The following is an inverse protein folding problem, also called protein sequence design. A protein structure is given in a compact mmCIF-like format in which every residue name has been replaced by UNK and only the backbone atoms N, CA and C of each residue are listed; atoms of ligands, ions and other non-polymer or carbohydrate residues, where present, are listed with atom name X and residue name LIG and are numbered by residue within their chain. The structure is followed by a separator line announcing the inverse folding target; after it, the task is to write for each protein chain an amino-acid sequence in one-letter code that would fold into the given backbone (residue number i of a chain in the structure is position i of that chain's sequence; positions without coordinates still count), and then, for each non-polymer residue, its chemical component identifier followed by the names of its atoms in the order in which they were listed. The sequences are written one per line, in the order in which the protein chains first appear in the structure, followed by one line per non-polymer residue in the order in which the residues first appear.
data_IF_198965517805
#
_entry.id   IF_198965517805
#
_cell.length_a   1.000
_cell.length_b   1.000
_cell.length_c   1.000
_cell.angle_alpha   90.00
_cell.angle_beta   90.00
_cell.angle_gamma   90.00
#
_symmetry.space_group_name_H-M   'P 1'
#
loop_
_entity.id
_entity.type
_entity.pdbx_description
1 polymer ?
#
# COMPACT_ATOMS: atom_id res chain seq x y z
N UNK A 1 -7.94 -27.23 3.27
CA UNK A 1 -8.35 -26.12 3.52
C UNK A 1 -9.63 -25.31 3.21
N UNK A 2 -10.37 -25.76 3.76
CA UNK A 2 -11.57 -24.74 3.19
C UNK A 2 -11.59 -23.38 3.40
N UNK A 3 -11.59 -22.56 2.59
CA UNK A 3 -12.05 -20.87 2.49
C UNK A 3 -13.42 -21.47 2.54
N UNK A 4 -14.21 -20.95 3.68
CA UNK A 4 -15.22 -20.04 3.52
C UNK A 4 -15.34 -18.91 3.31
N UNK A 5 -15.39 -18.25 2.02
CA UNK A 5 -15.75 -16.89 1.57
C UNK A 5 -16.67 -16.26 2.95
N UNK A 6 -15.76 -15.52 3.84
CA UNK A 6 -16.74 -14.50 4.63
C UNK A 6 -16.92 -13.42 4.05
N UNK A 7 -18.58 -13.32 3.77
CA UNK A 7 -19.45 -12.35 3.65
C UNK A 7 -18.99 -11.04 3.53
N UNK A 8 -18.26 -10.90 4.63
CA UNK A 8 -18.16 -9.26 5.08
C UNK A 8 -17.05 -8.67 4.90
N UNK A 9 -15.97 -9.77 4.40
CA UNK A 9 -14.73 -8.98 3.13
C UNK A 9 -15.23 -8.33 1.85
N UNK A 10 -16.16 -9.63 1.23
CA UNK A 10 -16.74 -9.17 -0.02
C UNK A 10 -17.69 -7.86 0.03
N UNK A 11 -17.85 -7.59 1.30
CA UNK A 11 -18.93 -6.23 1.21
C UNK A 11 -17.92 -5.01 1.79
N UNK A 12 -17.34 -5.37 2.12
CA UNK A 12 -15.79 -3.93 2.57
C UNK A 12 -15.34 -3.79 1.09
N UNK A 13 -14.94 -4.49 0.54
CA UNK A 13 -14.38 -4.63 -0.90
C UNK A 13 -15.19 -3.46 -2.02
N UNK A 14 -16.83 -4.34 -1.66
CA UNK A 14 -17.66 -3.59 -2.53
C UNK A 14 -17.80 -1.82 -1.93
N UNK A 15 -18.10 -1.81 -0.58
CA UNK A 15 -17.78 -0.49 -0.11
C UNK A 15 -16.92 0.49 -0.36
N UNK A 16 -15.54 -0.05 -0.34
CA UNK A 16 -14.51 0.51 -0.72
C UNK A 16 -14.82 0.90 -2.09
N UNK A 17 -15.49 0.59 -3.24
CA UNK A 17 -15.45 0.59 -4.91
C UNK A 17 -16.39 1.31 -4.90
N UNK A 18 -17.40 1.64 -3.97
CA UNK A 18 -19.14 2.85 -4.01
C UNK A 18 -18.67 3.35 -4.57
N UNK A 19 -19.09 4.24 -5.51
CA UNK A 19 -18.83 6.01 -5.95
C UNK A 19 -18.45 6.00 -7.61
N UNK A 20 -18.78 6.93 -8.27
CA UNK A 20 -18.65 7.03 -9.63
C UNK A 20 -17.59 7.36 -9.95
N UNK A 21 -16.84 8.20 -8.94
CA UNK A 21 -14.88 8.53 -9.08
C UNK A 21 -14.05 8.08 -8.09
N UNK A 22 -14.30 7.06 -7.52
CA UNK A 22 -13.32 6.04 -6.50
C UNK A 22 -11.75 6.42 -6.23
N UNK A 23 -11.19 7.16 -6.36
CA UNK A 23 -9.60 6.83 -7.02
C UNK A 23 -9.50 5.48 -5.68
N UNK A 24 -8.39 4.95 -6.89
CA UNK A 24 -8.15 3.36 -5.92
C UNK A 24 -7.77 3.26 -5.16
N UNK A 25 -6.38 4.19 -4.36
CA UNK A 25 -5.07 4.64 -3.59
C UNK A 25 -6.59 4.65 -2.47
N UNK A 26 -7.41 5.80 -2.19
CA UNK A 26 -8.46 5.80 -1.36
C UNK A 26 -9.74 4.62 -1.24
N UNK A 27 -9.97 3.66 -2.33
CA UNK A 27 -10.56 2.33 -1.64
C UNK A 27 -9.47 1.26 -0.89
N UNK A 28 -8.00 1.30 -1.48
CA UNK A 28 -7.57 0.36 -1.43
C UNK A 28 -6.51 0.84 0.26
N UNK A 29 -6.75 2.56 1.15
CA UNK A 29 -6.41 2.85 2.07
C UNK A 29 -7.57 2.66 3.24
N UNK A 30 -8.86 2.70 2.89
CA UNK A 30 -9.83 1.96 3.17
C UNK A 30 -10.23 0.49 3.83
N UNK A 31 -9.37 -0.08 3.06
CA UNK A 31 -9.29 -1.66 3.42
C UNK A 31 -8.00 -1.77 4.15
N UNK A 32 -6.97 -1.25 4.28
CA UNK A 32 -5.62 -0.91 4.87
C UNK A 32 -6.08 -0.65 6.17
N UNK A 33 -6.71 0.46 6.52
CA UNK A 33 -7.45 0.65 8.20
C UNK A 33 -8.19 -0.06 8.50
N UNK A 34 -8.75 -1.22 8.05
CA UNK A 34 -9.89 -2.33 8.85
C UNK A 34 -8.98 -3.21 9.00
N UNK A 35 -9.29 -3.86 10.67
CA UNK A 35 -8.40 -5.08 10.65
C UNK A 35 -8.87 -5.92 10.15
N UNK A 36 -10.00 -6.19 9.77
CA UNK A 36 -10.54 -7.83 8.77
C UNK A 36 -9.50 -8.19 7.86
N UNK A 37 -8.52 -7.05 6.91
CA UNK A 37 -7.94 -7.44 6.08
C UNK A 37 -6.00 -7.65 6.01
N UNK A 38 -5.85 -8.64 5.90
CA UNK A 38 -4.08 -8.73 6.30
C UNK A 38 -3.29 -7.62 5.33
N UNK A 39 -3.47 -6.29 5.55
CA UNK A 39 -3.10 -5.50 5.18
C UNK A 39 -2.82 -4.26 5.90
N UNK A 40 -2.16 -3.16 5.94
CA UNK A 40 -1.52 -1.95 6.73
C UNK A 40 -1.99 -2.42 8.40
N UNK A 41 -2.79 -1.87 8.92
CA UNK A 41 -3.48 -2.37 10.08
C UNK A 41 -3.71 -3.57 11.15
N UNK A 42 -4.09 -4.15 9.93
CA UNK A 42 -4.88 -5.46 10.33
C UNK A 42 -3.42 -6.70 9.89
N UNK A 43 -2.72 -5.95 9.44
CA UNK A 43 -1.28 -7.40 9.03
C UNK A 43 -0.91 -8.39 9.72
N UNK A 44 -0.70 -9.52 9.77
CA UNK A 44 0.08 -10.30 10.16
C UNK A 44 1.42 -10.00 10.95
N UNK A 45 1.79 -10.77 11.60
CA UNK A 45 2.57 -10.31 12.32
C UNK A 45 3.90 -11.25 11.92
N UNK A 46 4.81 -10.93 11.78
CA UNK A 46 6.41 -11.46 11.27
C UNK A 46 6.59 -12.41 12.67
N UNK A 47 7.79 -13.53 12.36
CA UNK A 47 8.23 -14.47 13.32
C UNK A 47 8.97 -13.62 14.71
N UNK A 48 9.20 -12.46 14.20
CA UNK A 48 9.38 -11.49 15.54
C UNK A 48 8.56 -10.98 15.90
N UNK A 49 7.43 -11.34 15.49
CA UNK A 49 6.32 -10.56 16.45
C UNK A 49 6.05 -9.07 15.93
N UNK A 50 6.78 -8.63 14.68
CA UNK A 50 6.43 -6.92 14.22
C UNK A 50 5.47 -7.60 12.54
N UNK A 51 4.26 -6.69 12.71
CA UNK A 51 4.45 -5.85 11.46
C UNK A 51 5.18 -5.29 10.06
N UNK A 52 4.99 -6.32 9.39
CA UNK A 52 5.87 -5.94 8.21
C UNK A 52 5.13 -6.12 6.47
N UNK A 53 4.46 -4.68 6.34
CA UNK A 53 4.05 -4.41 4.63
C UNK A 53 4.80 -3.89 3.53
N UNK A 54 3.49 -4.80 2.30
CA UNK A 54 4.14 -4.66 1.24
C UNK A 54 3.12 -3.85 0.45
N UNK A 55 3.71 -3.29 -0.31
CA UNK A 55 2.43 -2.39 -1.69
C UNK A 55 2.88 -2.00 -2.55
N UNK A 56 2.45 -1.97 -3.73
CA UNK A 56 2.37 -1.30 -4.95
C UNK A 56 1.53 -0.82 -5.85
N UNK A 57 2.19 0.12 -6.27
CA UNK A 57 0.94 0.94 -7.37
C UNK A 57 1.55 1.24 -8.71
N UNK A 58 0.38 1.10 -9.60
CA UNK A 58 0.98 1.07 -11.17
C UNK A 58 -0.33 1.68 -11.98
N UNK A 59 0.31 2.91 -12.90
CA UNK A 59 -0.86 3.39 -13.30
C UNK A 59 -0.30 3.15 -15.34
N UNK A 60 -1.30 2.68 -15.84
CA UNK A 60 -1.04 3.00 -17.24
C UNK A 60 -0.52 4.07 -17.90
N UNK A 61 -1.71 5.83 -17.33
CA UNK A 61 -1.07 6.65 -17.26
C UNK A 61 0.43 7.06 -17.42
N UNK A 62 1.25 7.89 -18.19
CA UNK A 62 2.54 7.69 -18.06
C UNK A 62 3.76 6.34 -17.61
N UNK A 63 3.06 5.43 -17.77
CA UNK A 63 3.64 3.66 -17.71
C UNK A 63 4.40 4.01 -15.75
N UNK A 64 3.57 4.62 -14.84
CA UNK A 64 4.29 4.69 -13.58
C UNK A 64 4.47 3.44 -12.70
N UNK A 65 5.06 3.19 -12.39
CA UNK A 65 5.42 2.05 -11.10
C UNK A 65 6.05 2.48 -10.10
N UNK A 66 5.90 2.18 -8.94
CA UNK A 66 5.69 2.42 -7.58
C UNK A 66 5.63 1.19 -6.49
N UNK A 67 6.85 0.91 -5.58
CA UNK A 67 6.60 0.08 -4.90
C UNK A 67 7.51 0.16 -3.57
N UNK A 68 6.52 -0.13 -2.29
CA UNK A 68 7.34 -0.46 -1.11
C UNK A 68 7.26 -1.89 -0.35
N UNK A 69 8.24 -2.52 0.20
CA UNK A 69 8.50 -3.62 1.19
C UNK A 69 9.13 -3.45 2.53
N UNK A 70 8.69 -4.56 3.39
CA UNK A 70 9.13 -4.31 4.69
C UNK A 70 8.91 -3.35 5.68
N UNK A 71 8.24 -2.42 5.13
CA UNK A 71 8.39 -1.73 6.38
C UNK A 71 7.08 -1.55 7.15
N UNK A 72 7.44 -0.84 8.50
CA UNK A 72 6.50 -1.22 9.48
C UNK A 72 5.48 -0.30 9.85
N UNK A 73 6.11 1.03 9.75
CA UNK A 73 5.92 2.30 10.53
C UNK A 73 4.73 3.47 9.39
N UNK A 74 3.82 2.60 8.39
CA UNK A 74 3.23 3.24 7.24
C UNK A 74 1.84 2.84 7.90
N UNK A 75 0.87 3.92 8.15
CA UNK A 75 -0.36 3.64 8.61
C UNK A 75 -1.06 3.23 6.51
N UNK A 76 -0.90 3.91 5.69
CA UNK A 76 -1.05 2.95 4.42
C UNK A 76 -0.60 3.02 3.31
N UNK A 77 0.25 1.90 3.30
CA UNK A 77 1.32 0.90 2.19
C UNK A 77 1.27 1.63 1.11
N UNK A 78 0.14 1.57 0.46
CA UNK A 78 -0.52 1.91 -0.82
C UNK A 78 -0.25 3.10 -1.16
N UNK A 79 -0.51 4.62 -0.33
CA UNK A 79 -0.70 5.45 -0.78
C UNK A 79 0.95 5.97 -0.83
N UNK A 80 2.12 5.46 0.34
CA UNK A 80 3.72 5.96 -0.03
C UNK A 80 4.10 5.22 -1.42
N UNK A 81 3.08 3.62 -1.97
CA UNK A 81 3.63 3.18 -3.47
C UNK A 81 3.42 4.22 -4.47
N UNK A 82 2.12 5.10 -4.33
CA UNK A 82 1.98 6.00 -5.24
C UNK A 82 2.89 7.05 -5.27
N UNK A 83 3.27 7.67 -4.25
CA UNK A 83 4.18 8.48 -4.13
C UNK A 83 5.50 8.20 -4.78
N UNK A 84 5.98 7.41 -4.68
CA UNK A 84 6.88 6.13 -5.53
C UNK A 84 6.99 6.89 -6.22
N UNK A 85 5.39 6.18 -7.18
CA UNK A 85 5.34 6.35 -8.71
C UNK A 85 5.77 7.18 -9.65
N UNK A 86 5.06 8.42 -8.36
CA UNK A 86 5.10 9.70 -9.55
C UNK A 86 6.24 10.85 -8.51
N UNK A 87 7.32 10.34 -8.06
CA UNK A 87 8.15 10.99 -7.83
C UNK A 87 9.45 11.05 -8.69
N UNK A 88 9.87 12.27 -8.99
CA UNK A 88 10.51 12.67 -9.74
C UNK A 88 12.44 12.73 -8.91
N UNK A 89 13.11 12.09 -10.17
CA UNK A 89 14.43 11.84 -10.15
C UNK A 89 15.44 13.17 -9.29
N UNK A 90 16.34 13.10 -8.81
CA UNK A 90 16.82 14.01 -7.78
C UNK A 90 18.01 14.32 -8.87
N UNK A 91 17.96 15.61 -9.93
CA UNK A 91 18.75 15.94 -10.92
C UNK A 91 18.97 15.03 -12.14
N UNK A 92 19.78 14.27 -12.09
CA UNK A 92 20.02 13.53 -13.38
C UNK A 92 20.11 11.79 -13.18
N UNK A 93 19.39 11.66 -12.04
CA UNK A 93 19.44 10.49 -11.63
C UNK A 93 18.10 9.84 -11.85
N UNK A 94 17.85 8.76 -11.88
CA UNK A 94 16.56 8.19 -11.99
C UNK A 94 16.16 7.88 -10.42
N UNK A 95 14.66 8.13 -10.37
CA UNK A 95 14.17 7.86 -9.49
C UNK A 95 13.91 6.82 -9.00
N UNK A 96 13.93 6.00 -7.49
CA UNK A 96 14.11 4.72 -7.09
C UNK A 96 12.61 4.17 -7.06
N UNK A 97 12.14 2.86 -7.90
CA UNK A 97 11.03 2.32 -8.31
C UNK A 97 10.58 1.88 -7.07
N UNK A 98 11.40 1.23 -6.49
CA UNK A 98 10.81 0.23 -5.24
C UNK A 98 12.06 0.62 -4.00
N UNK A 99 11.22 1.10 -2.92
CA UNK A 99 12.13 1.12 -1.13
C UNK A 99 11.65 -0.09 -0.65
N UNK A 100 12.53 -0.06 0.50
CA UNK A 100 12.52 -1.30 1.21
C UNK A 100 12.67 -0.67 2.58
N UNK A 101 12.41 -1.29 3.40
CA UNK A 101 12.82 -1.31 4.89
C UNK A 101 12.67 -0.22 5.65
N UNK A 102 13.28 0.37 6.75
CA UNK A 102 14.07 1.51 7.28
C UNK A 102 14.24 2.73 5.88
N UNK A 103 15.03 2.43 4.90
CA UNK A 103 15.11 3.42 4.20
C UNK A 103 13.69 3.55 3.39
N UNK A 104 13.03 3.06 2.99
CA UNK A 104 11.45 3.53 2.55
C UNK A 104 10.78 3.90 3.43
N UNK A 105 10.52 3.65 5.34
CA UNK A 105 10.50 4.74 5.86
C UNK A 105 10.93 6.32 6.60
N UNK A 106 12.04 6.00 6.10
CA UNK A 106 12.60 7.34 6.58
C UNK A 106 12.12 8.40 5.47
N UNK A 107 12.44 7.65 4.32
CA UNK A 107 11.53 8.26 3.23
C UNK A 107 10.33 9.12 3.01
N UNK A 108 9.45 7.99 3.07
CA UNK A 108 8.27 8.46 3.40
C UNK A 108 8.47 9.69 3.87
N UNK A 109 8.35 9.82 5.55
CA UNK A 109 8.50 10.79 6.32
C UNK A 109 8.99 12.32 5.79
N UNK A 110 9.98 12.08 4.62
CA UNK A 110 10.62 13.20 3.74
C UNK A 110 9.56 13.64 2.86
N UNK A 111 8.45 12.89 2.23
CA UNK A 111 8.18 13.57 1.27
C UNK A 111 6.90 14.92 1.93
#
# INVERSE_FOLDING_TARGET
VGFRLDRSLSVACADALRGDDVDVISAVSSLEDSPLFNCGHGSNLSMEGTVECEAGFMSSEGYRFGAIGAVSRLKNPCSVAKTVAVSEGCGRLIAPMVLVGKGAEEWAQKQ
#
